data_IF_428096228544
#
_entry.id   IF_428096228544
#
_cell.length_a   1.000
_cell.length_b   1.000
_cell.length_c   1.000
_cell.angle_alpha   90.00
_cell.angle_beta   90.00
_cell.angle_gamma   90.00
#
_symmetry.space_group_name_H-M   'P 1'
#
loop_
_entity.id
_entity.type
_entity.pdbx_description
1 polymer ?
#
# COMPACT_ATOMS: atom_id res chain seq x y z
N UNK A 1 5.90 24.40 -37.50
CA UNK A 1 7.09 23.81 -36.81
C UNK A 1 6.80 23.66 -35.59
N UNK A 2 5.98 22.36 -34.78
CA UNK A 2 6.10 22.37 -33.58
C UNK A 2 6.87 21.36 -32.81
N UNK A 3 7.69 22.40 -31.65
CA UNK A 3 8.98 21.91 -31.13
C UNK A 3 8.18 21.19 -30.66
N UNK A 4 8.96 19.27 -30.19
CA UNK A 4 8.74 18.95 -29.27
C UNK A 4 8.80 19.36 -28.33
N UNK A 5 8.44 19.59 -27.26
CA UNK A 5 8.13 19.97 -25.75
C UNK A 5 9.43 18.87 -24.94
N UNK A 6 10.20 19.46 -24.07
CA UNK A 6 11.19 18.89 -23.27
C UNK A 6 10.95 17.52 -23.18
N UNK A 7 11.19 16.51 -23.03
CA UNK A 7 10.60 15.74 -21.79
C UNK A 7 10.30 15.65 -20.50
N UNK A 8 9.11 15.82 -20.43
CA UNK A 8 8.75 15.61 -18.86
C UNK A 8 9.67 14.07 -18.08
N UNK A 9 10.09 14.39 -16.89
CA UNK A 9 10.98 13.33 -16.61
C UNK A 9 10.28 12.86 -15.22
N UNK A 10 9.16 11.67 -15.47
CA UNK A 10 7.80 11.62 -14.62
C UNK A 10 9.02 10.40 -13.73
N UNK A 11 9.58 10.60 -12.69
CA UNK A 11 10.07 9.28 -11.51
C UNK A 11 10.39 9.97 -10.36
N UNK A 12 10.19 11.17 -10.15
CA UNK A 12 10.13 11.81 -8.32
C UNK A 12 9.32 11.21 -7.26
N UNK A 13 7.62 11.45 -7.70
CA UNK A 13 6.53 10.72 -7.18
C UNK A 13 6.77 9.90 -6.86
N UNK A 14 6.77 8.34 -7.55
CA UNK A 14 7.07 6.92 -7.45
C UNK A 14 8.02 6.67 -6.71
N UNK A 15 9.01 7.48 -6.32
CA UNK A 15 10.28 7.58 -6.13
C UNK A 15 10.02 7.26 -4.74
N UNK A 16 9.45 9.16 -4.27
CA UNK A 16 9.11 9.26 -3.16
C UNK A 16 8.16 8.86 -2.10
N UNK A 17 7.47 8.02 -2.91
CA UNK A 17 6.16 7.04 -2.56
C UNK A 17 6.67 5.41 -2.03
N UNK A 18 7.97 5.18 -2.97
CA UNK A 18 8.57 3.89 -2.52
C UNK A 18 9.62 3.94 -1.43
N UNK A 19 10.34 5.25 -1.45
CA UNK A 19 10.52 5.52 -0.09
C UNK A 19 9.76 5.23 0.92
N UNK A 20 8.88 6.28 1.07
CA UNK A 20 7.68 6.47 2.29
C UNK A 20 7.60 5.02 2.62
N UNK A 21 6.57 4.24 1.81
CA UNK A 21 6.33 2.62 1.84
C UNK A 21 7.35 1.88 2.40
N UNK A 22 8.99 1.80 1.81
CA UNK A 22 9.92 0.98 2.36
C UNK A 22 10.29 1.56 4.06
N UNK A 23 10.35 3.01 4.19
CA UNK A 23 10.33 3.84 5.23
C UNK A 23 9.84 3.16 6.39
N UNK A 24 8.29 2.68 6.09
CA UNK A 24 7.82 2.24 7.08
C UNK A 24 8.27 0.36 7.43
N UNK A 25 8.26 -0.21 6.57
CA UNK A 25 8.48 -1.51 6.56
C UNK A 25 10.07 -1.62 7.40
N UNK A 26 10.80 -0.25 7.18
CA UNK A 26 11.93 -0.60 8.02
C UNK A 26 11.86 -0.13 9.89
N UNK A 27 10.42 1.18 9.43
CA UNK A 27 10.78 0.96 11.36
C UNK A 27 10.18 -0.20 11.68
N UNK A 28 8.79 -0.99 11.08
CA UNK A 28 9.19 -2.64 11.73
C UNK A 28 10.33 -3.39 12.31
N UNK A 29 10.92 -3.78 11.11
CA UNK A 29 12.22 -4.15 11.66
C UNK A 29 12.96 -3.87 12.62
N UNK A 30 12.99 -2.44 12.86
CA UNK A 30 13.94 -1.40 13.85
C UNK A 30 12.62 -1.23 15.08
N UNK A 31 11.78 -2.01 14.83
CA UNK A 31 10.66 -2.03 16.46
C UNK A 31 10.99 -3.51 16.91
N UNK A 32 11.16 -4.47 15.86
CA UNK A 32 11.20 -6.25 16.09
C UNK A 32 12.58 -5.77 16.84
N UNK A 33 14.04 -5.34 16.36
CA UNK A 33 15.03 -5.68 16.81
C UNK A 33 15.32 -4.78 18.35
N UNK A 34 14.48 -3.58 18.49
CA UNK A 34 14.52 -2.77 19.87
C UNK A 34 13.97 -3.96 20.68
N UNK A 35 12.71 -4.19 20.60
CA UNK A 35 12.19 -5.55 21.35
C UNK A 35 12.84 -6.96 21.96
N UNK A 36 14.24 -7.28 20.39
CA UNK A 36 14.87 -8.53 21.18
C UNK A 36 15.44 -7.89 22.31
N UNK A 37 15.77 -6.61 22.86
CA UNK A 37 16.23 -7.02 24.06
C UNK A 37 15.83 -6.18 25.23
N UNK A 38 14.13 -6.01 25.21
CA UNK A 38 13.19 -5.98 25.95
C UNK A 38 12.44 -7.69 26.68
N UNK A 39 12.11 -8.34 25.42
CA UNK A 39 11.23 -10.01 25.92
C UNK A 39 12.58 -10.82 25.47
N UNK A 40 11.73 -11.93 26.42
CA UNK A 40 12.93 -13.15 26.33
C UNK A 40 12.36 -13.53 24.96
N UNK A 41 13.64 -14.67 24.65
CA UNK A 41 13.27 -15.59 23.35
C UNK A 41 12.74 -17.18 24.04
N UNK A 42 11.36 -17.01 24.32
CA UNK A 42 10.82 -17.81 24.50
C UNK A 42 9.49 -18.44 23.69
N UNK A 43 9.06 -19.86 23.47
CA UNK A 43 8.72 -20.36 22.83
C UNK A 43 6.90 -19.74 22.56
N UNK A 44 6.85 -19.40 21.45
CA UNK A 44 5.54 -18.66 21.57
C UNK A 44 4.27 -19.08 22.01
N UNK A 45 3.19 -18.88 22.86
CA UNK A 45 2.41 -19.65 23.31
C UNK A 45 1.51 -19.44 22.27
N UNK A 46 0.77 -21.03 21.63
CA UNK A 46 0.04 -21.26 20.59
C UNK A 46 -0.82 -20.38 20.37
N UNK A 47 -1.93 -19.59 21.16
CA UNK A 47 -2.76 -18.64 21.22
C UNK A 47 -2.85 -17.49 20.95
N UNK A 48 -1.33 -16.99 20.82
CA UNK A 48 -0.38 -15.91 20.34
C UNK A 48 -0.44 -15.82 18.70
N UNK A 49 0.23 -17.11 18.34
CA UNK A 49 0.25 -17.53 16.93
C UNK A 49 -0.55 -17.36 16.47
N UNK A 50 -2.24 -18.43 16.55
CA UNK A 50 -3.41 -18.10 16.26
C UNK A 50 -3.77 -16.73 16.27
N UNK A 51 -3.66 -16.15 17.42
CA UNK A 51 -4.31 -14.62 17.15
C UNK A 51 -3.86 -13.71 16.12
N UNK A 52 -2.13 -14.09 15.80
CA UNK A 52 -0.78 -13.03 14.84
C UNK A 52 -2.01 -13.80 13.97
N UNK A 53 -2.02 -14.94 13.23
CA UNK A 53 -2.43 -15.75 11.75
C UNK A 53 -3.88 -15.12 11.30
N UNK A 54 -4.86 -15.15 12.86
CA UNK A 54 -5.81 -14.30 12.45
C UNK A 54 -5.99 -13.15 11.98
N UNK A 55 -5.67 -12.36 12.81
CA UNK A 55 -4.95 -10.87 12.23
C UNK A 55 -4.68 -10.80 10.98
N UNK A 56 -3.80 -11.67 10.24
CA UNK A 56 -3.35 -11.69 9.21
C UNK A 56 -4.24 -11.65 8.40
N UNK A 57 -5.30 -13.02 8.54
CA UNK A 57 -6.08 -12.94 7.48
C UNK A 57 -7.14 -12.14 7.20
N UNK A 58 -7.70 -11.61 8.57
CA UNK A 58 -8.84 -10.37 8.70
C UNK A 58 -7.63 -9.22 7.54
N UNK A 59 -6.81 -9.37 8.01
CA UNK A 59 -6.18 -8.20 7.40
C UNK A 59 -6.09 -8.09 5.88
N UNK A 60 -5.61 -9.33 5.27
CA UNK A 60 -5.68 -9.83 4.04
C UNK A 60 -6.68 -9.51 3.55
N UNK A 61 -8.29 -10.03 4.08
CA UNK A 61 -9.66 -9.82 3.18
C UNK A 61 -9.97 -8.56 3.36
N UNK A 62 -9.28 -7.72 4.19
CA UNK A 62 -9.63 -6.09 3.97
C UNK A 62 -8.94 -5.32 2.85
N UNK A 63 -7.63 -5.84 2.82
CA UNK A 63 -7.02 -5.21 1.63
C UNK A 63 -7.37 -6.08 0.51
N UNK A 64 -7.85 -7.00 0.16
CA UNK A 64 -8.26 -7.96 -1.05
C UNK A 64 -9.66 -7.23 -1.49
N UNK A 65 -10.13 -6.39 -0.72
CA UNK A 65 -11.73 -5.62 -0.58
C UNK A 65 -11.65 -4.47 -1.45
N UNK A 66 -10.38 -3.81 -1.18
CA UNK A 66 -10.04 -1.96 -1.20
C UNK A 66 -9.72 -1.91 -2.58
N UNK A 67 -9.56 -2.48 -3.61
CA UNK A 67 -9.59 -2.36 -4.88
C UNK A 67 -10.63 -2.16 -5.63
N UNK A 68 -11.89 -2.32 -5.46
CA UNK A 68 -13.08 -1.95 -6.16
C UNK A 68 -14.09 -1.16 -5.46
N UNK A 69 -14.04 0.06 -4.90
CA UNK A 69 -14.56 1.41 -4.18
C UNK A 69 -14.04 2.51 -4.50
N UNK A 70 -13.40 2.97 -5.45
CA UNK A 70 -13.10 4.14 -6.22
C UNK A 70 -14.10 4.88 -7.14
N UNK A 71 -14.40 5.88 -6.41
CA UNK A 71 -15.33 6.22 -7.16
C UNK A 71 -15.01 7.40 -8.75
N UNK A 72 -15.62 7.19 -9.44
CA UNK A 72 -15.39 7.93 -10.76
C UNK A 72 -14.63 9.50 -10.64
N UNK A 73 -13.77 9.93 -11.39
CA UNK A 73 -14.09 11.93 -11.27
C UNK A 73 -15.34 12.54 -12.15
N UNK A 74 -16.20 13.10 -11.25
CA UNK A 74 -17.19 13.94 -12.02
C UNK A 74 -17.01 14.52 -13.44
N UNK A 75 -17.80 14.41 -14.62
CA UNK A 75 -17.22 14.52 -15.83
C UNK A 75 -17.37 16.29 -16.22
N UNK A 76 -16.34 16.58 -16.64
CA UNK A 76 -16.19 18.19 -16.81
C UNK A 76 -15.56 18.67 -16.05
N UNK A 77 -15.13 18.12 -14.47
CA UNK A 77 -13.83 18.72 -13.88
C UNK A 77 -12.79 19.41 -14.49
N UNK A 78 -12.36 20.70 -13.66
CA UNK A 78 -11.21 20.95 -14.30
C UNK A 78 -9.90 20.12 -13.81
N UNK A 79 -8.82 20.02 -14.70
CA UNK A 79 -7.85 19.25 -14.77
C UNK A 79 -6.81 19.22 -13.40
N UNK A 80 -6.38 20.83 -13.13
CA UNK A 80 -6.17 20.47 -11.97
C UNK A 80 -7.01 20.27 -10.41
N UNK A 81 -8.17 20.54 -10.85
CA UNK A 81 -8.84 19.82 -9.01
C UNK A 81 -8.60 17.85 -9.41
N UNK A 82 -9.10 17.77 -10.61
CA UNK A 82 -8.68 16.13 -11.09
C UNK A 82 -7.79 15.69 -10.29
N UNK A 83 -6.61 16.39 -11.09
CA UNK A 83 -5.42 15.75 -10.60
C UNK A 83 -5.17 15.54 -9.06
N UNK A 84 -5.50 16.65 -8.49
CA UNK A 84 -5.44 16.92 -6.74
C UNK A 84 -6.43 15.98 -6.47
N UNK A 85 -7.46 15.89 -6.42
CA UNK A 85 -8.16 14.81 -6.14
C UNK A 85 -7.98 13.62 -6.35
N UNK A 86 -7.40 12.71 -7.67
CA UNK A 86 -6.62 11.75 -8.31
C UNK A 86 -5.56 11.12 -7.34
N UNK A 87 -4.60 12.39 -6.84
CA UNK A 87 -3.46 12.36 -6.21
C UNK A 87 -4.41 11.67 -4.22
N UNK A 88 -4.94 12.67 -4.04
CA UNK A 88 -5.11 12.68 -2.52
C UNK A 88 -6.25 11.35 -2.57
N UNK A 89 -6.99 10.55 -3.34
CA UNK A 89 -7.85 9.45 -3.46
C UNK A 89 -6.32 8.16 -3.45
N UNK A 90 -5.31 8.28 -4.28
CA UNK A 90 -4.33 7.36 -4.11
C UNK A 90 -3.14 7.74 -2.62
N UNK A 91 -3.23 8.32 -2.56
CA UNK A 91 -2.40 8.76 -0.87
C UNK A 91 -3.18 8.46 -0.15
N UNK A 92 -4.31 8.63 0.42
CA UNK A 92 -5.56 8.16 1.03
C UNK A 92 -5.76 6.53 0.88
N UNK A 93 -5.74 6.18 -0.33
CA UNK A 93 -5.95 4.38 0.21
C UNK A 93 -4.87 3.72 0.14
N UNK A 94 -3.20 4.68 -0.21
CA UNK A 94 -2.29 3.84 0.17
C UNK A 94 -1.81 3.90 1.66
N UNK A 95 -1.90 5.02 2.03
CA UNK A 95 -2.08 4.81 3.80
C UNK A 95 -2.86 4.23 4.43
N UNK A 96 -4.34 3.47 4.11
CA UNK A 96 -5.21 2.73 4.35
C UNK A 96 -4.80 1.29 4.16
N UNK A 97 -4.01 0.93 3.42
CA UNK A 97 -3.34 -0.30 2.86
C UNK A 97 -2.47 -0.59 3.77
N UNK A 98 -1.15 0.38 4.31
CA UNK A 98 -0.35 0.41 4.83
C UNK A 98 -0.63 0.10 6.55
N UNK A 99 -1.79 0.94 7.02
CA UNK A 99 -2.10 0.96 7.95
C UNK A 99 -3.05 -0.70 8.51
N UNK A 100 -3.53 -1.29 7.15
CA UNK A 100 -4.26 -2.90 7.30
C UNK A 100 -2.90 -3.65 7.64
N UNK A 101 -1.63 -3.49 6.49
CA UNK A 101 -0.92 -4.55 6.56
C UNK A 101 0.14 -4.41 7.43
N UNK A 102 -0.08 -3.54 8.96
CA UNK A 102 0.84 -3.64 10.03
C UNK A 102 -0.06 -4.19 11.33
N UNK A 103 -1.64 -4.27 11.16
CA UNK A 103 -2.42 -4.87 11.80
C UNK A 103 -1.71 -6.40 12.59
N UNK A 104 -1.06 -7.10 11.79
CA UNK A 104 -0.64 -8.45 12.74
C UNK A 104 0.68 -8.16 13.74
N UNK A 105 1.52 -6.81 13.06
CA UNK A 105 2.94 -6.48 13.91
C UNK A 105 2.14 -5.88 15.27
N UNK A 106 1.03 -4.73 15.25
CA UNK A 106 0.44 -4.07 16.29
C UNK A 106 0.00 -5.20 17.48
N UNK A 107 -0.60 -6.38 16.72
CA UNK A 107 -1.36 -7.39 17.81
C UNK A 107 -0.41 -8.23 18.22
N UNK A 108 0.65 -8.65 17.36
CA UNK A 108 1.81 -9.48 18.05
C UNK A 108 2.61 -8.55 19.15
N UNK A 109 3.13 -7.24 18.92
CA UNK A 109 3.09 -6.24 19.83
C UNK A 109 2.03 -6.43 21.23
N UNK A 110 0.94 -6.24 21.01
CA UNK A 110 0.44 -6.74 22.13
C UNK A 110 -0.02 -7.59 22.87
N UNK A 111 0.20 -8.47 22.39
CA UNK A 111 0.41 -10.18 22.73
C UNK A 111 1.87 -10.69 23.55
N UNK A 112 2.73 -9.72 23.03
CA UNK A 112 4.32 -9.83 23.36
C UNK A 112 4.03 -9.49 25.01
N UNK A 113 3.29 -8.46 25.69
CA UNK A 113 3.70 -7.85 26.45
C UNK A 113 2.55 -8.35 27.46
N UNK A 114 1.01 -8.87 26.75
CA UNK A 114 -0.65 -9.21 27.79
C UNK A 114 -0.04 -10.55 28.23
N UNK A 115 0.88 -11.75 27.27
CA UNK A 115 1.01 -13.34 27.85
C UNK A 115 1.98 -13.06 28.06
N UNK A 116 2.32 -13.84 29.61
CA UNK A 116 3.66 -14.23 30.40
C UNK A 116 4.07 -16.12 30.29
N UNK A 117 4.88 -16.12 30.06
CA UNK A 117 6.31 -15.08 29.91
C UNK A 117 6.28 -14.44 27.92
N UNK A 118 6.65 -12.90 27.71
CA UNK A 118 6.47 -12.66 26.94
C UNK A 118 6.97 -13.42 25.64
N UNK A 119 7.00 -13.12 24.10
CA UNK A 119 7.90 -13.82 23.53
C UNK A 119 8.48 -12.97 22.27
N UNK A 120 9.79 -12.97 22.34
CA UNK A 120 10.48 -12.20 21.14
C UNK A 120 9.86 -12.94 19.40
N UNK A 121 9.38 -14.25 19.51
CA UNK A 121 9.32 -15.07 18.54
C UNK A 121 7.70 -14.35 17.80
N UNK A 122 6.43 -14.08 18.83
CA UNK A 122 5.51 -13.27 18.44
C UNK A 122 5.42 -12.50 17.62
N UNK A 123 6.23 -11.33 18.32
CA UNK A 123 6.34 -10.20 17.62
C UNK A 123 7.21 -10.64 16.02
N UNK A 124 8.32 -11.55 16.37
CA UNK A 124 9.11 -11.46 15.02
C UNK A 124 8.05 -11.75 13.65
N UNK A 125 7.00 -12.65 14.33
CA UNK A 125 6.04 -13.19 13.36
C UNK A 125 5.23 -12.40 12.90
N UNK A 126 4.53 -11.76 13.92
CA UNK A 126 3.87 -10.86 13.63
C UNK A 126 4.40 -9.83 12.51
N UNK A 127 5.92 -8.99 12.44
CA UNK A 127 6.35 -7.99 12.35
C UNK A 127 6.58 -8.96 10.69
N UNK A 128 7.18 -10.62 10.65
CA UNK A 128 7.34 -10.94 9.25
C UNK A 128 6.33 -10.80 8.37
N UNK A 129 5.11 -11.37 8.66
CA UNK A 129 3.58 -11.29 8.13
C UNK A 129 2.89 -9.68 7.57
N UNK A 130 3.55 -8.85 8.78
CA UNK A 130 3.10 -7.56 8.20
C UNK A 130 3.56 -7.02 6.92
N UNK A 131 5.43 -7.40 6.95
CA UNK A 131 6.08 -7.35 5.94
C UNK A 131 5.81 -7.69 4.88
N UNK A 132 5.20 -8.49 4.90
CA UNK A 132 5.01 -9.45 3.54
C UNK A 132 3.22 -8.70 3.13
N UNK A 133 2.08 -8.63 3.85
CA UNK A 133 1.23 -8.07 3.40
C UNK A 133 1.59 -6.38 2.62
N UNK A 134 2.42 -6.12 3.37
CA UNK A 134 3.16 -4.70 3.03
C UNK A 134 3.47 -4.58 1.16
N UNK A 135 4.35 -5.88 1.39
CA UNK A 135 5.11 -6.30 -0.14
C UNK A 135 4.13 -6.28 -0.63
N UNK A 136 3.16 -7.46 -0.68
CA UNK A 136 2.02 -7.68 -1.27
C UNK A 136 0.94 -6.75 -2.14
N UNK A 137 0.91 -6.16 -0.65
CA UNK A 137 -0.67 -5.04 -1.12
C UNK A 137 -0.13 -3.42 -1.09
N UNK A 138 0.26 -3.10 -0.39
CA UNK A 138 0.88 -1.14 -0.15
C UNK A 138 1.88 -1.33 -1.56
N UNK A 139 2.89 -1.90 -1.63
CA UNK A 139 3.92 -1.71 -2.66
C UNK A 139 3.36 -0.90 -3.92
N UNK A 140 4.09 0.26 -4.20
CA UNK A 140 3.50 1.05 -5.52
C UNK A 140 4.03 0.53 -6.67
N UNK A 141 2.97 -0.64 -7.51
CA UNK A 141 3.15 -1.26 -8.74
C UNK A 141 2.48 -0.35 -9.43
N UNK A 142 3.37 -0.20 -11.04
CA UNK A 142 2.65 0.48 -11.99
C UNK A 142 1.17 0.17 -12.66
N UNK A 143 1.01 -1.61 -12.17
CA UNK A 143 -0.12 -1.43 -12.41
C UNK A 143 -1.38 -1.15 -11.59
N UNK A 144 -1.13 -0.93 -10.13
CA UNK A 144 -1.80 -0.71 -9.28
C UNK A 144 -2.42 0.39 -9.55
N UNK A 145 -0.94 1.67 -9.86
CA UNK A 145 -2.15 3.34 -10.59
C UNK A 145 -2.47 3.00 -11.46
N UNK A 146 -1.85 1.87 -12.52
CA UNK A 146 -3.16 2.19 -14.00
C UNK A 146 -4.43 1.89 -13.96
N UNK A 147 -4.50 0.51 -12.63
CA UNK A 147 -6.16 0.18 -12.49
C UNK A 147 -6.69 1.05 -11.69
N UNK A 148 -6.34 2.18 -10.90
CA UNK A 148 -6.72 3.12 -10.16
C UNK A 148 -6.92 4.46 -10.77
N UNK A 149 -6.03 4.90 -12.09
CA UNK A 149 -6.61 6.12 -13.03
C UNK A 149 -7.66 5.63 -13.71
N UNK A 150 -7.33 4.45 -14.71
CA UNK A 150 -8.71 3.63 -14.98
C UNK A 150 -10.05 3.66 -14.85
N UNK A 151 -10.05 3.36 -13.26
CA UNK A 151 -11.28 3.49 -11.89
C UNK A 151 -11.74 5.16 -11.79
N UNK A 152 -11.08 5.98 -12.02
CA UNK A 152 -10.91 7.33 -11.77
C UNK A 152 -11.44 7.99 -12.86
N UNK A 153 -10.85 7.29 -14.45
CA UNK A 153 -11.23 7.65 -15.55
C UNK A 153 -12.79 7.54 -15.78
N UNK A 154 -13.04 6.83 -15.48
CA UNK A 154 -14.40 5.69 -16.11
C UNK A 154 -15.72 6.74 -16.96
N UNK A 155 -15.84 8.46 -16.09
CA UNK A 155 -16.84 9.15 -16.54
C UNK A 155 -16.00 10.29 -17.86
N UNK A 156 -14.91 9.53 -18.78
CA UNK A 156 -14.10 10.33 -19.47
C UNK A 156 -13.06 11.59 -18.76
N UNK A 157 -13.13 11.64 -17.34
CA UNK A 157 -12.23 12.94 -16.58
C UNK A 157 -10.67 12.23 -16.75
N UNK A 158 -9.97 12.86 -17.53
CA UNK A 158 -8.60 12.28 -17.45
C UNK A 158 -7.93 12.55 -16.00
N UNK A 159 -6.85 11.54 -15.31
CA UNK A 159 -6.79 11.88 -13.71
C UNK A 159 -5.28 12.68 -13.70
N UNK A 160 -4.78 12.40 -14.96
CA UNK A 160 -3.01 12.64 -14.78
C UNK A 160 -2.20 12.02 -13.57
N UNK A 161 -2.85 11.35 -13.39
CA UNK A 161 -2.09 10.35 -12.40
C UNK A 161 -1.03 9.32 -13.12
N UNK A 162 -1.06 8.79 -14.25
CA UNK A 162 -0.12 8.19 -14.62
C UNK A 162 1.03 9.27 -14.90
N UNK A 163 0.98 10.19 -15.76
CA UNK A 163 2.06 10.80 -15.91
C UNK A 163 2.71 11.28 -14.45
N UNK A 164 2.15 11.80 -13.32
CA UNK A 164 2.42 12.17 -12.06
C UNK A 164 3.26 11.55 -11.62
N UNK A 165 2.55 9.69 -11.96
CA UNK A 165 3.75 8.74 -11.19
C UNK A 165 4.77 8.43 -12.09
N UNK A 166 4.42 8.88 -13.30
CA UNK A 166 5.85 8.17 -14.45
C UNK A 166 5.24 6.99 -15.35
N UNK A 167 3.97 6.69 -14.95
CA UNK A 167 3.57 5.27 -15.74
C UNK A 167 3.13 5.39 -17.30
N UNK A 168 3.83 4.83 -18.31
CA UNK A 168 3.50 5.06 -19.37
C UNK A 168 1.72 4.59 -19.99
N UNK A 169 1.62 5.65 -20.35
CA UNK A 169 0.17 5.74 -21.31
C UNK A 169 -0.16 3.94 -22.02
N UNK A 170 -1.12 3.30 -22.03
CA UNK A 170 -1.51 2.40 -22.50
C UNK A 170 -1.64 2.84 -24.19
N UNK A 171 -0.79 2.76 -25.14
CA UNK A 171 -1.21 2.65 -26.47
C UNK A 171 -2.23 2.59 -26.76
N UNK A 172 -2.83 3.02 -28.41
CA UNK A 172 -3.77 3.07 -28.87
C UNK A 172 -3.77 1.20 -28.95
N UNK A 173 -2.89 0.66 -28.75
CA UNK A 173 -2.60 -1.00 -29.23
C UNK A 173 -3.31 -1.49 -28.22
N UNK A 174 -3.91 -1.32 -26.88
CA UNK A 174 -4.26 -1.79 -25.65
C UNK A 174 -5.84 -1.71 -25.26
N UNK A 175 -6.42 -1.48 -26.25
CA UNK A 175 -8.07 -1.22 -26.40
C UNK A 175 -8.46 -3.04 -26.51
N UNK A 176 -9.32 -3.38 -25.33
CA UNK A 176 -10.04 -4.22 -25.06
C UNK A 176 -10.47 -4.77 -26.68
N UNK A 177 -10.77 -6.01 -27.54
CA UNK A 177 -11.56 -5.80 -28.93
C UNK A 177 -12.97 -5.66 -28.06
N UNK A 178 -13.48 -4.86 -28.47
CA UNK A 178 -15.04 -4.12 -28.77
C UNK A 178 -15.70 -5.52 -29.16
N UNK A 179 -16.13 -5.96 -28.25
CA UNK A 179 -17.47 -6.95 -28.46
C UNK A 179 -18.87 -7.01 -28.15
#
# INVERSE_FOLDING_TARGET
MSQPGPPVTPQPALRTVRLVVGAMGVALLVIALAWAFVVPFAAPPLVAVVAVLLAAALAAALLSRQGRRVEPLPAGMPADRARDRATAVFQSSLMLRAAFAEIPAFVAIALSVALRPGSWWTLALGVAVGLVLLGLFVWPRPEGIDRLASALEAQGTPSSLRETFGVPARGPYDAPPSG
#
